data_IF_621797605836
#
_entry.id   IF_621797605836
#
_cell.length_a   1.000
_cell.length_b   1.000
_cell.length_c   1.000
_cell.angle_alpha   90.00
_cell.angle_beta   90.00
_cell.angle_gamma   90.00
#
_symmetry.space_group_name_H-M   'P 1'
#
loop_
_entity.id
_entity.type
_entity.pdbx_description
1 polymer ?
#
# COMPACT_ATOMS: atom_id res chain seq x y z
N UNK A 1 17.54 -5.35 22.51
CA UNK A 1 17.55 -5.14 20.71
C UNK A 1 16.70 -6.29 20.82
N UNK A 2 17.16 -7.92 21.20
CA UNK A 2 16.88 -8.69 20.57
C UNK A 2 15.38 -9.78 20.66
N UNK A 3 14.71 -9.21 22.30
CA UNK A 3 13.31 -9.80 21.97
C UNK A 3 12.82 -8.62 21.50
N UNK A 4 13.10 -7.53 20.97
CA UNK A 4 11.69 -6.43 20.08
C UNK A 4 12.31 -7.13 18.78
N UNK A 5 13.50 -7.47 18.08
CA UNK A 5 13.00 -8.34 16.85
C UNK A 5 12.58 -9.57 17.04
N UNK A 6 12.46 -10.06 17.67
CA UNK A 6 11.68 -11.28 18.16
C UNK A 6 10.36 -11.09 17.90
N UNK A 7 9.93 -10.07 18.74
CA UNK A 7 8.49 -9.65 18.86
C UNK A 7 7.75 -9.16 17.11
N UNK A 8 8.59 -8.33 17.04
CA UNK A 8 8.74 -7.78 15.56
C UNK A 8 8.51 -8.66 13.86
N UNK A 9 9.44 -9.37 14.50
CA UNK A 9 8.98 -10.69 13.48
C UNK A 9 7.64 -11.29 13.43
N UNK A 10 7.25 -11.71 14.70
CA UNK A 10 5.80 -12.06 15.23
C UNK A 10 4.89 -11.39 14.69
N UNK A 11 4.34 -10.31 15.37
CA UNK A 11 3.49 -9.45 15.81
C UNK A 11 3.48 -7.98 14.48
N UNK A 12 2.51 -7.68 13.62
CA UNK A 12 2.52 -6.46 13.07
C UNK A 12 2.59 -5.28 14.07
N UNK A 13 3.43 -4.59 14.19
CA UNK A 13 3.43 -2.91 14.42
C UNK A 13 3.69 -1.93 13.37
N UNK A 14 2.45 -0.99 14.18
CA UNK A 14 2.19 -0.01 12.88
C UNK A 14 3.28 1.25 13.58
N UNK A 15 3.52 1.25 14.50
CA UNK A 15 4.47 2.81 15.36
C UNK A 15 5.52 1.80 16.36
N UNK A 16 6.59 2.44 16.38
CA UNK A 16 7.54 2.18 17.44
C UNK A 16 8.09 3.62 17.91
N UNK A 17 8.55 3.42 18.94
CA UNK A 17 9.33 4.41 19.87
C UNK A 17 10.71 3.59 19.95
N UNK A 18 11.56 4.31 20.00
CA UNK A 18 12.93 3.69 19.98
C UNK A 18 13.97 4.55 20.43
N UNK A 19 14.74 4.62 21.76
CA UNK A 19 15.58 5.16 21.97
C UNK A 19 17.24 4.68 21.05
N UNK A 20 17.69 5.92 20.52
CA UNK A 20 18.55 5.84 20.00
C UNK A 20 20.46 5.17 20.34
N UNK A 21 20.12 5.34 21.99
CA UNK A 21 21.50 4.87 22.64
C UNK A 21 20.73 3.90 23.40
N UNK A 22 20.90 2.16 23.20
CA UNK A 22 20.77 0.98 23.58
C UNK A 22 22.16 0.44 23.70
N UNK A 23 22.04 -0.86 24.60
CA UNK A 23 23.26 -1.45 25.32
C UNK A 23 24.12 -1.81 23.88
N UNK A 24 23.37 -2.18 23.44
CA UNK A 24 23.97 -3.59 22.26
C UNK A 24 23.79 -3.02 20.97
N UNK A 25 22.90 -2.45 20.81
CA UNK A 25 23.03 -1.72 19.39
C UNK A 25 22.69 -0.33 19.39
N UNK A 26 22.64 0.51 18.07
CA UNK A 26 21.93 1.66 18.23
C UNK A 26 20.85 1.64 17.48
N UNK A 27 19.82 2.71 18.24
CA UNK A 27 18.33 2.33 17.72
C UNK A 27 18.25 2.69 16.04
N UNK A 28 19.05 3.43 15.16
CA UNK A 28 19.18 3.43 14.09
C UNK A 28 19.58 2.13 13.74
N UNK A 29 20.59 1.29 13.69
CA UNK A 29 21.43 -0.03 13.67
C UNK A 29 20.20 -0.53 13.41
N UNK A 30 19.40 -0.80 14.73
CA UNK A 30 18.61 -1.65 14.69
C UNK A 30 17.50 -1.45 14.01
N UNK A 31 16.86 -0.13 13.82
CA UNK A 31 15.82 -0.23 13.17
C UNK A 31 16.13 -0.45 11.34
N UNK A 32 17.58 0.22 10.71
CA UNK A 32 17.55 -0.44 9.42
C UNK A 32 17.84 -1.99 9.44
N UNK A 33 18.30 -2.64 10.68
CA UNK A 33 18.12 -3.96 10.18
C UNK A 33 17.04 -5.00 10.14
N UNK A 34 15.66 -4.10 10.48
CA UNK A 34 14.25 -4.51 10.38
C UNK A 34 14.22 -4.88 8.51
N UNK A 35 13.53 -6.23 8.27
CA UNK A 35 12.84 -6.26 7.04
C UNK A 35 11.59 -5.68 6.64
N UNK A 36 10.45 -5.23 8.06
CA UNK A 36 9.74 -4.29 7.63
C UNK A 36 9.82 -3.46 8.48
N UNK A 37 9.64 -2.06 7.89
CA UNK A 37 9.69 -0.89 8.68
C UNK A 37 7.99 -0.15 9.53
N UNK A 38 7.99 -0.36 10.83
CA UNK A 38 6.73 0.70 11.14
C UNK A 38 7.55 1.84 11.15
N UNK A 39 6.16 2.80 11.43
CA UNK A 39 6.16 4.22 11.81
C UNK A 39 6.98 4.79 12.75
N UNK A 40 8.01 5.28 12.82
CA UNK A 40 9.58 5.79 14.02
C UNK A 40 8.98 6.78 14.42
N UNK A 41 9.38 7.08 16.03
CA UNK A 41 9.50 7.95 16.40
C UNK A 41 10.97 7.52 17.24
N UNK A 42 12.00 8.34 17.32
CA UNK A 42 13.28 8.15 17.84
C UNK A 42 12.68 8.72 19.60
N UNK A 43 13.08 8.55 20.29
CA UNK A 43 13.66 9.24 21.61
C UNK A 43 15.07 9.10 22.14
N UNK A 44 15.81 10.54 22.64
CA UNK A 44 16.83 10.25 22.93
C UNK A 44 17.11 11.22 24.07
N UNK A 45 17.89 11.39 24.75
CA UNK A 45 18.68 12.42 25.85
C UNK A 45 19.82 13.60 25.34
N UNK A 46 20.00 13.30 23.77
CA UNK A 46 20.53 13.63 23.07
C UNK A 46 20.39 15.09 21.71
N UNK A 47 20.32 16.49 22.23
CA UNK A 47 20.17 17.17 21.17
C UNK A 47 20.90 16.89 19.81
N UNK A 48 22.06 16.44 19.86
CA UNK A 48 22.73 16.11 18.78
C UNK A 48 22.44 15.42 17.35
N UNK A 49 21.80 14.58 17.85
CA UNK A 49 20.95 13.42 16.82
C UNK A 49 19.67 14.38 16.76
N UNK A 50 19.23 14.92 17.04
CA UNK A 50 18.23 15.67 16.60
C UNK A 50 18.51 16.53 14.98
N UNK A 51 19.89 16.93 15.62
CA UNK A 51 20.03 17.83 13.86
C UNK A 51 19.99 16.62 12.74
N UNK A 52 20.98 15.37 12.71
CA UNK A 52 20.89 14.62 11.79
C UNK A 52 19.86 13.91 11.27
N UNK A 53 18.78 14.32 11.84
CA UNK A 53 17.33 13.90 11.56
C UNK A 53 16.96 13.67 10.08
N UNK A 54 17.06 14.40 9.82
CA UNK A 54 16.44 15.19 8.57
C UNK A 54 17.27 13.88 6.90
N UNK A 55 18.15 12.79 7.52
CA UNK A 55 18.22 12.51 6.61
C UNK A 55 17.72 10.84 7.06
N UNK A 56 17.08 10.67 8.05
CA UNK A 56 16.76 9.06 8.68
C UNK A 56 15.02 9.37 8.45
N UNK A 57 13.77 8.24 7.56
CA UNK A 57 12.82 8.09 8.00
C UNK A 57 11.67 8.28 8.79
N UNK A 58 12.52 8.96 9.74
CA UNK A 58 11.32 8.93 11.23
C UNK A 58 10.34 9.89 11.10
N UNK A 59 9.50 9.89 11.60
CA UNK A 59 7.85 10.20 11.91
C UNK A 59 8.46 11.83 12.85
N UNK A 60 8.82 11.51 13.74
CA UNK A 60 9.37 12.80 14.32
C UNK A 60 11.00 12.01 16.20
N UNK A 61 10.88 13.21 16.84
CA UNK A 61 11.69 12.57 17.51
C UNK A 61 11.89 13.74 18.76
N UNK A 62 11.77 12.82 20.18
CA UNK A 62 11.37 13.08 21.30
C UNK A 62 12.55 12.98 22.43
N UNK A 63 13.33 14.48 22.64
CA UNK A 63 14.38 14.51 23.55
C UNK A 63 14.23 14.56 25.04
N UNK A 64 14.79 13.32 25.45
CA UNK A 64 14.21 13.25 27.03
C UNK A 64 14.67 14.20 27.44
N UNK A 65 14.16 14.45 28.78
CA UNK A 65 12.54 14.62 28.84
C UNK A 65 12.05 15.43 28.47
N UNK A 66 10.63 14.61 27.98
CA UNK A 66 9.61 15.52 26.82
C UNK A 66 8.51 15.73 27.81
N UNK A 67 7.78 16.76 27.82
CA UNK A 67 6.62 16.81 28.11
C UNK A 67 5.37 15.85 27.83
N UNK A 68 4.06 15.63 27.88
CA UNK A 68 2.42 15.27 27.62
C UNK A 68 2.20 15.55 26.29
N UNK A 69 2.60 16.92 26.04
CA UNK A 69 1.98 17.57 25.25
C UNK A 69 3.09 17.56 24.41
N UNK A 70 4.13 17.34 24.22
CA UNK A 70 5.52 16.99 22.90
C UNK A 70 5.16 15.48 22.36
N UNK A 71 5.33 14.80 23.44
CA UNK A 71 4.49 13.07 22.82
C UNK A 71 3.27 13.00 22.53
N UNK A 72 2.44 13.80 22.50
CA UNK A 72 0.79 13.55 21.54
C UNK A 72 1.12 14.08 20.60
N UNK A 73 2.12 15.57 20.43
CA UNK A 73 2.02 16.19 19.26
C UNK A 73 2.49 14.61 18.10
N UNK A 74 3.87 13.97 19.00
CA UNK A 74 4.41 12.92 17.51
C UNK A 74 3.52 11.90 17.32
N UNK A 75 2.58 11.43 18.65
CA UNK A 75 1.70 10.37 18.31
C UNK A 75 1.06 11.01 16.79
N UNK A 76 0.37 12.59 17.41
CA UNK A 76 -0.48 12.60 16.61
C UNK A 76 -0.10 12.73 14.91
N UNK A 77 1.19 13.45 14.83
CA UNK A 77 1.72 13.23 13.48
C UNK A 77 2.20 11.92 12.95
N UNK A 78 2.18 10.63 13.88
CA UNK A 78 2.35 9.33 13.18
C UNK A 78 1.07 8.71 12.76
N UNK A 79 -0.09 9.06 13.94
CA UNK A 79 -1.34 8.72 13.30
C UNK A 79 -1.73 9.50 11.91
N UNK A 80 -1.72 10.35 11.72
CA UNK A 80 -2.17 11.01 10.41
C UNK A 80 -1.45 9.93 9.38
N UNK A 81 0.25 10.12 10.26
CA UNK A 81 0.78 8.72 8.34
C UNK A 81 0.28 7.84 9.03
N UNK A 82 0.09 7.17 9.46
CA UNK A 82 -0.51 6.14 9.31
C UNK A 82 -1.78 5.95 8.85
N UNK A 83 -2.65 6.65 9.07
CA UNK A 83 -4.00 6.93 8.37
C UNK A 83 -3.79 7.19 6.67
N UNK A 84 -2.96 7.79 6.56
CA UNK A 84 -2.52 8.20 5.40
C UNK A 84 -1.80 6.49 4.67
N UNK A 85 -1.17 6.12 5.04
CA UNK A 85 -0.59 4.46 4.73
C UNK A 85 -2.00 3.51 4.74
N UNK A 86 -2.37 3.81 5.71
CA UNK A 86 -4.00 2.73 5.91
C UNK A 86 -5.49 3.04 5.49
N UNK A 87 -5.53 4.39 5.20
CA UNK A 87 -6.55 4.68 4.34
C UNK A 87 -6.74 4.16 2.68
N UNK A 88 -7.87 3.53 2.31
CA UNK A 88 -7.89 3.71 1.31
C UNK A 88 -8.32 5.33 0.67
N UNK A 89 -8.63 6.19 1.51
CA UNK A 89 -8.99 7.64 1.37
C UNK A 89 -7.78 8.65 0.58
N UNK A 90 -6.30 7.75 0.27
CA UNK A 90 -5.65 8.36 -0.82
C UNK A 90 -5.50 7.65 -1.61
N UNK A 91 -6.51 6.29 -2.07
CA UNK A 91 -6.14 6.13 -2.92
C UNK A 91 -7.11 7.11 -3.38
N UNK A 92 -6.38 7.70 -5.09
CA UNK A 92 -7.43 8.25 -6.05
C UNK A 92 -8.36 8.19 -6.02
N UNK A 93 -9.61 8.43 -5.71
CA UNK A 93 -11.19 8.26 -5.75
C UNK A 93 -11.17 7.66 -7.13
N UNK A 94 -10.96 8.55 -7.80
CA UNK A 94 -11.49 8.93 -9.60
C UNK A 94 -9.96 9.39 -10.40
N UNK A 95 -10.45 8.52 -11.58
CA UNK A 95 -9.17 8.66 -12.43
C UNK A 95 -9.67 9.77 -13.49
N UNK A 96 -8.80 10.12 -14.32
CA UNK A 96 -9.39 10.88 -15.83
C UNK A 96 -8.79 9.57 -17.15
N UNK A 97 -9.50 9.07 -17.73
CA UNK A 97 -9.13 8.18 -18.77
C UNK A 97 -9.72 8.68 -20.03
N UNK A 98 -8.40 9.03 -21.04
CA UNK A 98 -8.33 9.71 -22.12
C UNK A 98 -9.23 8.70 -23.12
N UNK A 99 -9.79 9.04 -23.54
CA UNK A 99 -10.93 8.13 -24.69
C UNK A 99 -11.16 8.93 -25.76
N UNK A 100 -9.88 9.08 -26.84
CA UNK A 100 -9.98 9.95 -28.14
C UNK A 100 -9.44 11.06 -27.73
N UNK A 101 -10.31 12.24 -27.77
CA UNK A 101 -10.13 13.51 -27.58
C UNK A 101 -10.69 14.11 -26.15
N UNK A 102 -11.52 13.18 -25.42
CA UNK A 102 -11.81 13.24 -24.21
C UNK A 102 -10.96 12.78 -22.81
N UNK A 103 -11.43 13.54 -21.74
CA UNK A 103 -11.27 13.11 -20.43
C UNK A 103 -11.93 12.43 -19.70
N UNK A 104 -12.65 11.28 -19.50
CA UNK A 104 -13.71 10.72 -18.62
C UNK A 104 -13.63 10.40 -17.09
N UNK A 105 -13.98 11.33 -16.43
CA UNK A 105 -13.73 11.01 -14.70
C UNK A 105 -14.41 9.79 -14.73
N UNK A 106 -13.86 8.94 -13.79
CA UNK A 106 -14.07 7.33 -13.77
C UNK A 106 -13.35 7.37 -11.76
N UNK A 107 -14.78 7.24 -11.40
CA UNK A 107 -14.28 6.71 -9.95
C UNK A 107 -13.32 5.03 -10.08
N UNK A 108 -12.38 5.22 -9.25
CA UNK A 108 -11.89 3.89 -9.11
C UNK A 108 -12.04 2.48 -8.83
N UNK A 109 -13.08 2.90 -7.32
CA UNK A 109 -14.15 1.45 -7.56
C UNK A 109 -15.21 1.33 -8.19
N UNK A 110 -15.38 1.89 -9.52
CA UNK A 110 -16.13 1.30 -10.29
C UNK A 110 -15.48 0.68 -11.27
N UNK A 111 -14.46 0.28 -11.22
CA UNK A 111 -13.40 -0.30 -12.58
C UNK A 111 -13.88 -1.54 -12.10
N UNK A 112 -13.56 -2.44 -12.94
CA UNK A 112 -14.64 -3.86 -12.77
C UNK A 112 -12.68 -4.43 -12.94
N UNK A 113 -12.52 -4.51 -14.30
CA UNK A 113 -11.11 -4.89 -14.58
C UNK A 113 -10.59 -4.21 -15.99
N UNK A 114 -9.27 -4.32 -16.61
CA UNK A 114 -8.60 -3.69 -17.71
C UNK A 114 -8.65 -4.82 -18.85
N UNK A 115 -8.79 -4.55 -19.99
CA UNK A 115 -8.35 -5.81 -21.09
C UNK A 115 -7.85 -4.75 -22.43
N UNK A 116 -6.92 -5.25 -22.78
CA UNK A 116 -5.71 -5.27 -23.58
C UNK A 116 -5.88 -6.16 -25.14
N UNK A 117 -6.08 -4.86 -25.94
CA UNK A 117 -6.29 -5.59 -27.37
C UNK A 117 -5.57 -4.53 -28.42
N UNK A 118 -4.56 -5.03 -29.23
CA UNK A 118 -3.20 -3.92 -29.93
C UNK A 118 -3.06 -3.00 -28.91
N UNK A 119 -3.13 -1.82 -29.44
CA UNK A 119 -2.42 -0.41 -28.90
C UNK A 119 -3.64 0.06 -27.74
N UNK A 120 -4.41 -0.58 -27.58
CA UNK A 120 -5.79 -0.01 -26.71
C UNK A 120 -5.86 -0.46 -25.45
N UNK A 121 -6.41 -0.18 -24.25
CA UNK A 121 -6.80 -0.85 -23.08
C UNK A 121 -8.38 -0.54 -22.58
N UNK A 122 -9.28 -1.27 -22.61
CA UNK A 122 -10.71 -1.29 -22.23
C UNK A 122 -10.81 -1.43 -20.86
N UNK A 123 -11.35 -0.13 -20.18
CA UNK A 123 -11.73 -0.05 -18.68
C UNK A 123 -13.05 -0.66 -18.93
N UNK A 124 -12.90 -1.82 -18.18
CA UNK A 124 -14.80 -2.38 -17.93
C UNK A 124 -15.30 -1.95 -16.81
N UNK A 125 -16.27 -1.00 -16.81
CA UNK A 125 -16.88 -0.25 -15.31
C UNK A 125 -18.95 -1.41 -15.80
N UNK A 126 -19.62 -1.07 -14.69
CA UNK A 126 -20.86 -1.61 -14.56
C UNK A 126 -22.16 -0.55 -16.19
N UNK A 127 -21.89 -1.35 -16.51
CA UNK A 127 -22.90 -1.29 -17.73
C UNK A 127 -22.09 0.14 -18.91
N UNK A 128 -21.21 0.05 -19.06
CA UNK A 128 -20.15 1.31 -20.07
C UNK A 128 -18.72 0.45 -20.00
N UNK A 129 -17.91 0.79 -21.25
CA UNK A 129 -17.07 0.54 -21.25
C UNK A 129 -15.98 1.79 -21.78
N UNK A 130 -14.68 2.23 -21.55
CA UNK A 130 -14.24 3.26 -21.54
C UNK A 130 -12.54 2.60 -22.65
N UNK A 131 -12.64 2.92 -24.14
CA UNK A 131 -11.24 2.52 -24.67
C UNK A 131 -10.64 3.75 -24.53
N UNK A 132 -9.01 3.12 -24.25
CA UNK A 132 -7.87 4.54 -24.34
C UNK A 132 -7.10 3.81 -24.95
N UNK A 133 -5.97 4.57 -25.87
CA UNK A 133 -5.06 4.17 -26.38
C UNK A 133 -3.90 4.82 -25.65
N UNK A 134 -3.50 3.31 -25.04
CA UNK A 134 -2.67 3.03 -24.35
C UNK A 134 -2.02 1.50 -23.99
N UNK A 135 -1.11 1.12 -23.53
CA UNK A 135 -0.81 -0.32 -23.18
C UNK A 135 -1.09 -1.15 -21.58
N UNK A 136 -1.04 -1.61 -21.56
CA UNK A 136 -1.69 -2.33 -20.14
C UNK A 136 -0.83 -2.23 -18.93
N UNK A 137 0.83 -1.34 -19.16
CA UNK A 137 1.87 -0.41 -17.86
C UNK A 137 1.39 0.51 -17.91
N UNK A 138 1.12 1.26 -18.97
CA UNK A 138 0.70 2.82 -19.02
C UNK A 138 -0.69 2.77 -17.85
N UNK A 139 -1.35 2.11 -18.48
CA UNK A 139 -3.15 2.00 -17.64
C UNK A 139 -2.61 1.27 -16.45
N UNK A 140 -1.99 0.80 -15.94
CA UNK A 140 -2.00 -0.21 -14.57
C UNK A 140 -1.25 0.96 -13.77
N UNK A 141 -0.26 2.09 -14.24
CA UNK A 141 0.73 3.24 -13.82
C UNK A 141 -0.16 4.07 -13.80
N UNK A 142 -0.84 4.32 -14.30
CA UNK A 142 -2.09 5.25 -14.20
C UNK A 142 -3.23 5.49 -13.01
N UNK A 143 -3.32 3.85 -12.28
CA UNK A 143 -3.83 3.75 -11.21
C UNK A 143 -3.42 3.02 -10.21
N UNK A 144 -4.10 3.88 -8.98
CA UNK A 144 -3.93 3.49 -7.66
C UNK A 144 -3.22 2.42 -7.40
N UNK A 145 -1.86 2.53 -6.60
CA UNK A 145 -0.85 1.28 -6.40
C UNK A 145 -1.81 0.32 -5.16
N UNK A 146 -1.36 -1.50 -6.06
CA UNK A 146 -2.00 -2.14 -5.08
C UNK A 146 -3.35 -2.38 -4.63
N UNK A 147 -4.39 -1.47 -6.39
CA UNK A 147 -5.91 -1.96 -6.18
C UNK A 147 -5.91 -2.90 -7.41
N UNK A 148 -5.27 -2.81 -8.09
CA UNK A 148 -5.32 -3.75 -9.45
C UNK A 148 -4.00 -4.84 -9.60
N UNK A 149 -4.59 -5.84 -9.84
CA UNK A 149 -3.41 -6.91 -10.06
C UNK A 149 -3.00 -7.32 -11.82
N UNK A 150 -2.26 -7.74 -12.51
CA UNK A 150 -2.51 -8.41 -13.37
C UNK A 150 -2.19 -9.42 -13.35
N UNK A 151 -3.16 -10.27 -14.36
CA UNK A 151 -3.45 -11.88 -14.25
C UNK A 151 -3.23 -12.37 -15.61
N UNK A 152 -3.10 -11.72 -16.57
CA UNK A 152 -2.94 -11.98 -17.98
C UNK A 152 -2.03 -11.17 -18.64
N UNK A 153 -1.26 -12.04 -19.81
CA UNK A 153 -1.05 -10.75 -20.89
C UNK A 153 -1.68 -9.70 -21.39
N UNK A 154 -3.41 -9.46 -21.02
CA UNK A 154 -4.31 -9.25 -21.83
C UNK A 154 -4.76 -8.56 -21.02
N UNK A 155 -5.09 -9.26 -19.30
CA UNK A 155 -6.31 -8.65 -18.15
C UNK A 155 -4.97 -7.91 -16.99
N UNK A 156 -5.88 -7.26 -16.36
CA UNK A 156 -5.64 -6.68 -15.02
C UNK A 156 -6.85 -6.81 -14.46
N UNK A 157 -7.22 -6.68 -13.21
CA UNK A 157 -8.40 -6.74 -12.35
C UNK A 157 -8.46 -5.86 -11.31
N UNK A 158 -9.53 -5.40 -10.95
CA UNK A 158 -9.66 -4.94 -9.26
C UNK A 158 -9.60 -5.48 -8.04
N UNK A 159 -8.77 -5.91 -7.33
CA UNK A 159 -8.72 -6.64 -5.87
C UNK A 159 -9.88 -6.73 -5.46
N UNK A 160 -10.50 -5.74 -5.12
CA UNK A 160 -11.69 -5.39 -4.50
C UNK A 160 -13.08 -5.90 -4.70
N UNK A 161 -13.12 -6.61 -6.16
CA UNK A 161 -14.00 -6.99 -7.37
C UNK A 161 -13.50 -8.69 -7.65
N UNK A 162 -12.93 -8.84 -7.27
CA UNK A 162 -12.57 -10.44 -7.25
C UNK A 162 -13.57 -11.27 -6.60
N UNK A 163 -14.88 -11.65 -6.88
CA UNK A 163 -15.35 -12.60 -6.65
C UNK A 163 -14.96 -14.24 -6.37
N UNK A 164 -14.73 -14.64 -7.42
CA UNK A 164 -13.89 -15.98 -7.32
C UNK A 164 -12.53 -16.47 -7.64
N UNK A 165 -11.51 -17.04 -7.46
CA UNK A 165 -9.99 -17.75 -7.67
C UNK A 165 -10.00 -18.40 -8.00
N UNK A 166 -9.64 -19.34 -8.93
CA UNK A 166 -9.71 -20.66 -9.71
C UNK A 166 -8.10 -20.91 -10.37
N UNK A 167 -7.28 -21.82 -10.22
CA UNK A 167 -5.94 -22.15 -10.65
C UNK A 167 -5.77 -21.35 -12.13
N UNK A 168 -6.64 -21.52 -12.89
CA UNK A 168 -6.70 -20.60 -14.04
C UNK A 168 -7.53 -19.32 -14.64
N UNK A 169 -8.45 -19.08 -13.74
CA UNK A 169 -9.12 -18.11 -14.05
C UNK A 169 -9.45 -17.40 -12.92
N UNK A 170 -10.05 -16.30 -12.40
CA UNK A 170 -10.45 -14.97 -11.71
C UNK A 170 -11.85 -14.78 -11.87
N UNK A 171 -12.79 -14.55 -11.23
CA UNK A 171 -13.75 -14.54 -11.70
C UNK A 171 -14.53 -12.60 -11.11
N UNK A 172 -14.30 -11.73 -12.28
CA UNK A 172 -14.62 -10.10 -11.42
C UNK A 172 -15.81 -9.81 -11.92
N UNK A 173 -17.16 -9.80 -10.52
CA UNK A 173 -18.36 -9.32 -11.09
C UNK A 173 -19.53 -9.99 -12.26
N UNK A 174 -18.97 -11.55 -12.06
CA UNK A 174 -19.15 -12.30 -13.20
C UNK A 174 -18.85 -12.82 -14.82
N UNK A 175 -17.60 -11.47 -14.81
CA UNK A 175 -16.91 -12.27 -15.74
C UNK A 175 -15.89 -13.01 -15.53
N UNK A 176 -15.38 -14.14 -16.56
CA UNK A 176 -14.42 -14.74 -15.90
C UNK A 176 -13.29 -14.79 -16.68
N UNK A 177 -12.31 -14.52 -16.43
CA UNK A 177 -11.06 -14.17 -16.94
C UNK A 177 -9.53 -14.82 -16.72
N UNK A 178 -9.23 -15.14 -17.75
CA UNK A 178 -8.15 -16.54 -17.32
C UNK A 178 -6.57 -15.27 -16.72
N UNK A 179 -6.28 -16.30 -16.29
CA UNK A 179 -5.09 -16.00 -15.41
C UNK A 179 -4.01 -17.05 -16.34
N UNK A 180 -2.82 -16.24 -16.58
CA UNK A 180 -1.53 -17.10 -17.39
C UNK A 180 -0.58 -17.49 -16.14
N UNK A 181 0.27 -18.48 -16.62
CA UNK A 181 0.91 -18.72 -16.03
C UNK A 181 2.15 -18.32 -15.06
N UNK A 182 2.51 -16.97 -15.95
CA UNK A 182 3.81 -16.24 -15.52
C UNK A 182 3.42 -15.11 -14.23
N UNK A 183 1.86 -15.19 -14.46
CA UNK A 183 0.92 -14.14 -13.53
C UNK A 183 0.44 -14.57 -12.38
N UNK A 184 0.41 -15.73 -12.57
CA UNK A 184 -0.30 -16.96 -11.29
C UNK A 184 0.42 -16.76 -10.02
N UNK A 185 1.56 -16.52 -9.98
CA UNK A 185 2.75 -16.57 -8.62
C UNK A 185 2.28 -14.92 -7.96
N UNK A 186 2.48 -13.69 -8.75
CA UNK A 186 2.17 -12.60 -8.30
C UNK A 186 0.57 -12.37 -7.83
N UNK A 187 0.01 -12.97 -8.38
CA UNK A 187 -1.86 -13.22 -8.15
C UNK A 187 -2.01 -13.70 -6.61
N UNK A 188 -1.30 -14.83 -6.21
CA UNK A 188 -1.30 -15.45 -5.11
C UNK A 188 -0.59 -14.67 -3.95
N UNK A 189 0.79 -14.19 -4.20
CA UNK A 189 1.14 -13.21 -3.27
C UNK A 189 0.35 -11.87 -2.81
N UNK A 190 -0.12 -11.27 -3.79
CA UNK A 190 -1.26 -10.64 -3.38
C UNK A 190 -2.14 -10.68 -2.74
N UNK A 191 -3.06 -11.53 -2.63
CA UNK A 191 -3.94 -12.56 -2.18
C UNK A 191 -4.00 -12.79 -0.99
N UNK A 192 -2.68 -13.69 -0.61
CA UNK A 192 -2.49 -13.89 0.80
C UNK A 192 -1.48 -12.49 1.47
N UNK A 193 -1.06 -11.22 0.95
CA UNK A 193 -1.21 -9.93 1.81
C UNK A 193 -2.66 -9.69 1.82
N UNK A 194 -3.60 -9.71 1.22
CA UNK A 194 -5.16 -9.03 1.02
C UNK A 194 -5.66 -9.78 2.25
N UNK A 195 -5.27 -11.70 2.33
CA UNK A 195 -5.80 -11.89 3.67
C UNK A 195 -5.62 -11.80 5.30
N UNK A 196 -4.21 -10.90 5.02
CA UNK A 196 -4.00 -10.58 6.46
C UNK A 196 -4.74 -8.90 7.19
N UNK A 197 -5.59 -8.86 6.35
CA UNK A 197 -6.09 -7.71 6.43
C UNK A 197 -7.61 -7.83 6.55
N UNK A 198 -8.01 -7.69 8.13
CA UNK A 198 -9.70 -8.17 8.78
C UNK A 198 -10.70 -6.73 7.55
N UNK A 199 -11.89 -7.18 7.53
CA UNK A 199 -12.29 -6.43 6.50
C UNK A 199 -13.26 -5.32 7.38
N UNK A 200 -13.22 -4.23 6.99
CA UNK A 200 -13.76 -3.25 6.96
C UNK A 200 -15.58 -3.61 8.23
N UNK A 201 -15.59 -3.71 9.31
CA UNK A 201 -16.83 -3.29 9.53
C UNK A 201 -17.25 -4.32 10.46
N UNK A 202 -16.38 -5.23 11.14
CA UNK A 202 -16.98 -5.98 12.02
C UNK A 202 -16.39 -5.28 13.74
N UNK A 203 -17.98 -4.90 14.25
CA UNK A 203 -17.75 -4.21 15.43
C UNK A 203 -19.19 -5.14 15.90
#
# INVERSE_FOLDING_TARGET
>A
AFKALEYLQREPVDLLFLDIKMPDISGIEFFQSLPRKPLLIYTTAYAEHAAASFEMDAVDYLLKPFSLARFMKGCSKAYELFRFRRSPETAVEHVFIKTGYEQVKVEVDDILYLESSGNYVTYVLPGRNLLSRSNMSEALSALPAGRFVRVHRSYAVALSKIDKVERTQVTVARHVIPVGEAFAADLQAVLAGAALRPPPGSV
#
